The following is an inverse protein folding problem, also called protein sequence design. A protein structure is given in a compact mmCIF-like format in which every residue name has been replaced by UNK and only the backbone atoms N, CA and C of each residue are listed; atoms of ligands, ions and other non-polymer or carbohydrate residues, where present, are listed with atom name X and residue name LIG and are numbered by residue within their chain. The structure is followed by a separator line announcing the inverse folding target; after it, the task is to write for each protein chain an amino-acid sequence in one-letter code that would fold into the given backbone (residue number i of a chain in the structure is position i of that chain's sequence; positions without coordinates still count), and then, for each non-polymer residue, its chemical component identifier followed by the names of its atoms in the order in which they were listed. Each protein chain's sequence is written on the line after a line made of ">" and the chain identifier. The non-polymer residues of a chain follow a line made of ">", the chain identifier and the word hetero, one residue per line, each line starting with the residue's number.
data_IF_341709210738
#
_entry.id   IF_341709210738
#
_cell.length_a   1.000
_cell.length_b   1.000
_cell.length_c   1.000
_cell.angle_alpha   90.00
_cell.angle_beta   90.00
_cell.angle_gamma   90.00
#
_symmetry.space_group_name_H-M   'P 1'
#
loop_
_entity.id
_entity.type
_entity.pdbx_description
1 polymer ?
#
# COMPACT_ATOMS: atom_id res chain seq x y z
N UNK A 1 22.30 -7.17 12.04
CA UNK A 1 21.28 -7.78 11.36
C UNK A 1 21.68 -8.54 10.40
N UNK A 2 22.70 -8.46 9.39
CA UNK A 2 22.90 -9.30 8.51
C UNK A 2 23.17 -10.89 8.76
N UNK A 3 24.27 -10.93 10.51
CA UNK A 3 23.78 -12.32 10.83
C UNK A 3 22.60 -12.67 10.89
N UNK A 4 21.57 -12.28 11.91
CA UNK A 4 20.15 -12.49 12.38
C UNK A 4 19.96 -12.95 11.29
N UNK A 5 19.65 -12.20 9.87
CA UNK A 5 18.66 -12.83 8.96
C UNK A 5 19.46 -14.07 7.74
N UNK A 6 20.73 -14.30 8.08
CA UNK A 6 21.53 -14.85 7.23
C UNK A 6 20.80 -16.37 8.29
N UNK A 7 20.84 -16.52 9.78
CA UNK A 7 20.25 -17.39 10.53
C UNK A 7 19.00 -17.98 10.18
N UNK A 8 18.14 -16.63 10.15
CA UNK A 8 16.75 -17.19 9.41
C UNK A 8 16.63 -17.90 8.37
N UNK A 9 17.14 -16.99 7.73
CA UNK A 9 17.44 -17.57 5.94
C UNK A 9 17.48 -19.54 6.05
N UNK A 10 18.74 -19.72 6.63
CA UNK A 10 19.32 -21.04 6.86
C UNK A 10 18.11 -21.73 7.67
N UNK A 11 17.66 -20.99 8.74
CA UNK A 11 16.82 -22.22 9.91
C UNK A 11 15.14 -22.44 8.62
N UNK A 12 14.96 -21.30 7.63
CA UNK A 12 13.94 -21.80 7.32
C UNK A 12 14.26 -22.46 5.76
N UNK A 13 15.59 -22.70 5.02
CA UNK A 13 15.64 -23.64 4.49
C UNK A 13 16.02 -25.18 4.81
N UNK A 14 16.74 -25.10 5.91
CA UNK A 14 16.86 -26.97 6.50
C UNK A 14 15.52 -27.24 6.94
N UNK A 15 14.84 -26.19 7.69
CA UNK A 15 13.37 -26.86 7.74
C UNK A 15 12.28 -27.52 6.39
N UNK A 16 12.36 -26.72 5.64
CA UNK A 16 12.11 -26.94 4.30
C UNK A 16 12.45 -28.54 3.84
N UNK A 17 13.91 -28.44 3.67
CA UNK A 17 14.96 -29.69 3.29
C UNK A 17 15.05 -30.90 4.32
N UNK A 18 14.26 -30.30 5.29
CA UNK A 18 14.01 -31.58 6.58
C UNK A 18 13.33 -32.84 6.14
N UNK A 19 13.24 -33.91 6.98
CA UNK A 19 12.94 -35.00 7.26
C UNK A 19 11.29 -35.25 7.13
N UNK A 20 10.96 -34.03 7.83
CA UNK A 20 9.39 -33.77 8.27
C UNK A 20 9.42 -33.21 6.92
N UNK A 21 9.31 -32.31 6.23
CA UNK A 21 9.24 -31.80 4.62
C UNK A 21 9.10 -32.16 4.07
N UNK A 22 10.54 -32.68 3.96
CA UNK A 22 11.12 -33.40 2.74
C UNK A 22 11.03 -32.43 1.17
N UNK A 23 11.03 -31.14 1.20
CA UNK A 23 11.25 -30.38 -0.01
C UNK A 23 10.06 -29.78 0.06
N UNK A 24 8.77 -29.96 0.86
CA UNK A 24 7.40 -29.56 0.14
C UNK A 24 7.12 -28.75 1.39
N UNK A 25 6.29 -26.88 0.94
CA UNK A 25 5.89 -26.50 2.28
C UNK A 25 5.61 -24.96 1.78
N UNK A 26 4.85 -24.55 2.93
CA UNK A 26 4.43 -22.84 2.96
C UNK A 26 5.18 -22.21 3.30
N UNK A 27 6.16 -21.23 3.02
CA UNK A 27 6.82 -20.07 3.52
C UNK A 27 6.06 -18.92 3.76
N UNK A 28 5.90 -18.12 4.76
CA UNK A 28 5.45 -16.76 5.05
C UNK A 28 6.60 -15.92 4.65
N UNK A 29 6.83 -15.09 3.76
CA UNK A 29 8.19 -14.51 3.34
C UNK A 29 7.59 -12.77 3.85
N UNK A 30 7.47 -12.74 4.92
CA UNK A 30 7.38 -11.30 5.70
C UNK A 30 8.95 -10.31 5.55
N UNK A 31 8.78 -9.44 5.29
CA UNK A 31 9.63 -8.83 6.04
C UNK A 31 10.24 -8.70 7.11
N UNK A 32 11.79 -8.53 7.71
CA UNK A 32 12.33 -8.31 6.88
C UNK A 32 13.14 -9.22 5.73
N UNK A 33 12.64 -10.47 5.66
CA UNK A 33 12.99 -11.22 4.53
C UNK A 33 12.51 -11.27 3.26
N UNK A 34 13.22 -11.57 2.47
CA UNK A 34 13.19 -11.04 0.82
C UNK A 34 13.24 -12.48 0.57
N UNK A 35 12.06 -12.41 -0.33
CA UNK A 35 12.06 -13.95 -1.38
C UNK A 35 12.57 -14.29 -2.10
N UNK A 36 13.31 -13.51 -3.18
CA UNK A 36 14.58 -13.63 -3.78
C UNK A 36 15.51 -14.08 -2.97
N UNK A 37 15.92 -13.43 -2.23
CA UNK A 37 17.19 -14.40 -0.98
C UNK A 37 16.73 -15.61 -0.93
N UNK A 38 15.71 -16.23 -0.40
CA UNK A 38 15.02 -17.52 -0.40
C UNK A 38 15.32 -18.21 -1.43
N UNK A 39 14.66 -17.89 -2.98
CA UNK A 39 14.41 -18.92 -3.74
C UNK A 39 16.33 -18.64 -4.48
N UNK A 40 17.30 -17.72 -4.12
CA UNK A 40 18.63 -18.17 -4.88
C UNK A 40 19.37 -18.95 -3.78
N UNK A 41 19.14 -19.34 -2.83
CA UNK A 41 19.63 -20.39 -2.05
C UNK A 41 18.96 -21.52 -2.17
N UNK A 42 18.09 -22.10 -1.67
CA UNK A 42 17.00 -23.12 -2.65
C UNK A 42 18.01 -23.43 -4.00
N UNK A 43 17.94 -22.53 -4.80
CA UNK A 43 18.51 -22.81 -5.95
C UNK A 43 20.08 -23.11 -5.69
N UNK A 44 21.05 -22.99 -5.31
CA UNK A 44 22.15 -22.61 -5.42
C UNK A 44 22.35 -24.27 -4.66
N UNK A 45 22.01 -24.63 -3.27
CA UNK A 45 21.27 -25.65 -2.55
C UNK A 45 20.84 -27.27 -3.28
N UNK A 46 20.04 -26.79 -4.49
CA UNK A 46 19.37 -27.97 -4.53
C UNK A 46 20.49 -28.02 -6.66
N UNK A 47 21.18 -27.09 -6.95
CA UNK A 47 22.15 -26.89 -8.03
C UNK A 47 23.48 -27.87 -7.57
N UNK A 48 23.80 -27.93 -6.27
CA UNK A 48 25.20 -28.21 -5.58
C UNK A 48 24.46 -29.89 -5.70
N UNK A 49 23.38 -30.22 -5.63
CA UNK A 49 23.10 -31.98 -5.33
C UNK A 49 22.83 -31.95 -7.15
N UNK A 50 22.33 -31.56 -7.65
CA UNK A 50 22.13 -31.65 -9.17
C UNK A 50 22.02 -30.50 -10.01
N UNK A 51 23.09 -31.10 -10.73
CA UNK A 51 23.36 -29.35 -11.29
C UNK A 51 23.03 -28.92 -12.99
N UNK A 52 21.44 -30.51 -13.55
CA UNK A 52 21.01 -30.67 -14.02
C UNK A 52 19.23 -30.40 -13.80
N UNK A 53 19.07 -29.90 -12.37
CA UNK A 53 17.75 -29.47 -12.07
C UNK A 53 17.03 -28.92 -12.79
N UNK A 54 15.56 -29.40 -12.91
CA UNK A 54 14.99 -28.43 -13.69
C UNK A 54 14.05 -27.90 -12.40
N UNK A 55 13.37 -26.37 -12.91
CA UNK A 55 13.16 -25.67 -12.11
C UNK A 55 12.17 -24.85 -12.48
N UNK A 56 11.07 -24.43 -12.10
CA UNK A 56 9.67 -24.01 -12.29
C UNK A 56 9.30 -22.49 -11.38
N UNK A 57 9.75 -21.39 -11.56
CA UNK A 57 8.98 -20.32 -10.30
C UNK A 57 7.80 -19.47 -11.41
N UNK A 58 6.39 -19.78 -10.29
CA UNK A 58 5.67 -19.41 -11.10
C UNK A 58 4.99 -18.42 -9.63
N UNK A 59 5.23 -16.47 -10.92
CA UNK A 59 5.15 -15.28 -9.71
C UNK A 59 3.66 -15.02 -10.12
N UNK A 60 3.28 -14.02 -9.01
CA UNK A 60 1.60 -13.62 -8.95
C UNK A 60 1.91 -12.62 -9.79
N UNK A 61 2.72 -11.65 -10.15
CA UNK A 61 2.83 -10.64 -11.07
C UNK A 61 4.05 -10.22 -11.94
N UNK A 62 4.10 -9.46 -12.92
CA UNK A 62 5.22 -9.52 -13.51
C UNK A 62 6.46 -8.76 -12.97
N UNK A 63 6.04 -7.74 -12.26
CA UNK A 63 7.09 -7.12 -11.35
C UNK A 63 7.86 -8.39 -10.28
N UNK A 64 7.37 -9.37 -9.82
CA UNK A 64 8.17 -10.57 -9.17
C UNK A 64 8.82 -10.72 -9.99
N UNK A 65 8.73 -11.40 -11.39
CA UNK A 65 9.49 -12.11 -12.49
C UNK A 65 10.62 -11.00 -12.44
N UNK A 66 11.09 -10.18 -12.84
CA UNK A 66 11.91 -9.21 -12.92
C UNK A 66 12.73 -9.03 -11.71
N UNK A 67 11.99 -8.91 -10.34
CA UNK A 67 13.06 -9.04 -9.31
C UNK A 67 13.86 -9.83 -8.95
N UNK A 68 12.69 -11.69 -9.05
CA UNK A 68 13.66 -12.37 -9.31
C UNK A 68 14.83 -12.89 -10.07
N UNK A 69 14.66 -12.16 -11.43
CA UNK A 69 15.60 -12.48 -12.63
C UNK A 69 16.80 -11.89 -12.15
N UNK A 70 16.66 -10.28 -11.89
CA UNK A 70 17.97 -9.52 -11.45
C UNK A 70 18.62 -9.67 -10.32
N UNK A 71 17.68 -10.79 -8.99
CA UNK A 71 18.70 -11.14 -7.70
C UNK A 71 19.80 -12.25 -8.32
N UNK A 72 18.86 -13.49 -9.19
CA UNK A 72 19.24 -14.58 -10.00
C UNK A 72 20.50 -13.96 -10.33
N UNK A 73 20.49 -13.05 -11.23
CA UNK A 73 22.11 -12.55 -12.06
C UNK A 73 22.81 -11.98 -10.85
N UNK A 74 22.54 -10.93 -9.68
CA UNK A 74 23.52 -10.50 -8.78
C UNK A 74 24.30 -11.49 -8.03
N UNK A 75 23.27 -12.67 -8.06
CA UNK A 75 23.95 -13.92 -7.19
C UNK A 75 24.67 -14.77 -8.35
N UNK A 76 25.46 -14.18 -9.69
CA UNK A 76 25.75 -15.03 -10.31
C UNK A 76 25.01 -16.88 -10.61
N UNK A 77 23.71 -16.36 -10.58
CA UNK A 77 23.01 -18.34 -11.32
C UNK A 77 22.84 -17.95 -12.41
N UNK A 78 23.11 -18.63 -13.22
CA UNK A 78 23.05 -19.31 -14.35
C UNK A 78 21.14 -19.58 -14.55
N UNK A 79 20.58 -18.67 -15.50
CA UNK A 79 19.01 -18.38 -15.56
C UNK A 79 18.58 -19.51 -16.41
N UNK A 80 19.06 -20.27 -17.39
CA UNK A 80 19.07 -20.73 -18.46
C UNK A 80 17.96 -22.44 -18.48
N UNK A 81 18.54 -22.67 -17.33
CA UNK A 81 17.53 -23.98 -16.97
C UNK A 81 16.28 -23.77 -16.18
N UNK A 82 16.24 -21.80 -16.03
CA UNK A 82 15.25 -21.74 -14.58
C UNK A 82 14.23 -21.43 -15.90
N UNK A 83 12.86 -21.89 -15.81
CA UNK A 83 12.10 -21.34 -15.85
C UNK A 83 10.74 -20.36 -15.17
N UNK A 84 10.67 -18.92 -15.44
CA UNK A 84 9.84 -18.00 -14.97
C UNK A 84 8.69 -17.68 -15.33
N UNK A 85 7.65 -17.68 -15.07
CA UNK A 85 6.56 -17.66 -15.27
C UNK A 85 5.63 -16.91 -14.89
N UNK A 86 4.81 -15.99 -15.11
CA UNK A 86 3.51 -15.28 -14.37
C UNK A 86 1.98 -16.31 -14.58
N UNK A 87 1.89 -16.54 -13.65
CA UNK A 87 0.57 -17.53 -12.84
C UNK A 87 -0.79 -17.94 -14.03
N UNK A 88 -0.74 -16.31 -15.04
CA UNK A 88 -1.55 -16.00 -15.80
C UNK A 88 -1.12 -16.75 -17.25
N UNK A 89 0.14 -17.39 -17.39
CA UNK A 89 0.88 -18.04 -18.20
C UNK A 89 0.96 -19.69 -17.83
N UNK A 90 0.39 -20.10 -16.76
CA UNK A 90 0.36 -21.10 -16.83
C UNK A 90 -1.06 -21.96 -17.67
N UNK A 91 -0.85 -23.00 -17.98
CA UNK A 91 -2.11 -23.74 -18.77
C UNK A 91 -1.99 -24.73 -18.54
N UNK A 92 -3.09 -25.28 -18.01
CA UNK A 92 -3.57 -26.38 -17.29
C UNK A 92 -3.23 -27.68 -17.90
N UNK A 93 -3.36 -27.63 -19.59
CA UNK A 93 -3.15 -28.46 -20.80
C UNK A 93 -1.73 -28.81 -20.74
N UNK A 94 -0.92 -28.37 -20.34
CA UNK A 94 0.54 -28.42 -20.50
C UNK A 94 1.25 -29.61 -19.44
N UNK A 95 2.08 -30.35 -19.18
CA UNK A 95 2.55 -31.01 -18.20
C UNK A 95 4.08 -30.76 -17.94
N UNK A 96 3.83 -29.37 -17.07
CA UNK A 96 5.36 -29.51 -16.33
C UNK A 96 6.16 -30.06 -15.76
N UNK A 97 6.81 -30.91 -16.49
CA UNK A 97 8.08 -31.97 -15.79
C UNK A 97 9.20 -31.42 -15.39
N UNK A 98 9.10 -30.93 -14.02
CA UNK A 98 10.13 -30.07 -13.21
C UNK A 98 10.62 -30.62 -12.09
N UNK A 99 11.59 -30.38 -11.44
CA UNK A 99 11.69 -31.33 -10.42
C UNK A 99 11.57 -30.64 -9.01
N UNK A 100 11.43 -29.36 -9.28
CA UNK A 100 11.34 -28.21 -8.10
C UNK A 100 10.38 -27.11 -8.86
N UNK A 101 9.51 -26.86 -8.42
CA UNK A 101 8.58 -25.81 -8.79
C UNK A 101 8.35 -24.57 -7.28
N UNK A 102 8.25 -23.43 -7.55
CA UNK A 102 8.24 -22.55 -6.42
C UNK A 102 7.52 -21.12 -7.01
N UNK A 103 6.02 -21.15 -6.33
CA UNK A 103 4.93 -20.49 -6.55
C UNK A 103 5.14 -19.15 -5.54
N UNK A 104 4.98 -17.94 -6.05
CA UNK A 104 5.35 -16.57 -5.33
C UNK A 104 4.36 -15.82 -5.36
N UNK A 105 3.69 -15.11 -4.88
CA UNK A 105 2.87 -13.92 -4.66
C UNK A 105 1.61 -14.46 -4.96
N UNK A 106 1.28 -15.64 -5.54
CA UNK A 106 0.14 -16.27 -5.19
C UNK A 106 -0.53 -16.34 -3.97
N UNK A 107 -1.67 -15.63 -3.27
CA UNK A 107 -2.28 -15.86 -2.20
C UNK A 107 -3.34 -16.56 -1.84
N UNK A 108 -3.83 -17.25 -2.80
CA UNK A 108 -4.86 -18.40 -3.30
C UNK A 108 -4.61 -19.63 -3.20
N UNK A 109 -4.93 -21.05 -3.22
CA UNK A 109 -4.76 -22.35 -3.88
C UNK A 109 -5.97 -22.43 -4.75
N UNK A 110 -5.71 -22.45 -6.23
CA UNK A 110 -6.38 -22.04 -7.14
C UNK A 110 -5.62 -23.49 -8.62
N UNK A 111 -6.60 -23.73 -9.53
CA UNK A 111 -6.50 -24.60 -10.34
C UNK A 111 -4.57 -24.29 -11.11
N UNK A 112 -4.16 -23.15 -11.28
CA UNK A 112 -2.90 -22.84 -11.38
C UNK A 112 -1.87 -23.26 -10.68
N UNK A 113 -2.13 -23.36 -9.65
CA UNK A 113 -1.11 -23.53 -8.18
C UNK A 113 -0.60 -24.68 -8.24
N UNK A 114 -2.46 -25.48 -8.58
CA UNK A 114 -1.88 -27.03 -8.58
C UNK A 114 -1.44 -27.08 -9.78
N UNK A 115 -1.71 -26.98 -10.81
CA UNK A 115 -0.75 -27.34 -12.00
C UNK A 115 0.38 -27.17 -12.06
N UNK A 116 1.03 -26.02 -11.48
CA UNK A 116 2.52 -25.74 -11.37
C UNK A 116 2.87 -26.70 -10.25
N UNK A 117 2.64 -27.54 -9.61
CA UNK A 117 3.08 -28.50 -8.17
C UNK A 117 2.71 -29.83 -8.86
N UNK A 118 1.80 -29.93 -9.62
CA UNK A 118 1.09 -31.57 -10.00
C UNK A 118 2.49 -32.56 -10.23
N UNK A 119 3.60 -32.28 -10.56
CA UNK A 119 4.56 -32.98 -11.11
C UNK A 119 5.68 -32.81 -10.26
N UNK A 120 6.30 -31.65 -10.13
CA UNK A 120 7.56 -31.31 -8.98
C UNK A 120 7.52 -32.22 -7.52
N UNK A 121 8.60 -32.83 -8.02
CA UNK A 121 9.12 -33.28 -6.49
C UNK A 121 9.37 -32.77 -5.31
N UNK A 122 9.73 -31.20 -5.25
CA UNK A 122 10.13 -30.37 -4.33
C UNK A 122 8.87 -29.17 -5.11
N UNK A 123 8.59 -28.86 -3.56
CA UNK A 123 7.95 -28.16 -4.08
C UNK A 123 7.56 -26.33 -3.21
N UNK A 124 7.84 -25.65 -3.42
CA UNK A 124 7.83 -24.16 -2.38
C UNK A 124 6.85 -23.27 -2.85
N UNK A 125 5.94 -22.76 -1.79
CA UNK A 125 4.76 -21.74 -1.81
C UNK A 125 5.48 -20.32 -0.74
N UNK A 126 5.55 -19.46 -1.57
CA UNK A 126 6.30 -17.84 -0.58
C UNK A 126 4.83 -17.01 -1.42
N UNK A 127 4.31 -17.12 0.35
CA UNK A 127 3.22 -15.90 0.55
C UNK A 127 4.11 -14.38 1.10
N UNK A 128 3.49 -13.39 -0.03
CA UNK A 128 4.07 -12.43 0.58
C UNK A 128 3.32 -11.32 1.26
N UNK A 129 1.81 -11.51 1.15
CA UNK A 129 1.47 -10.55 1.79
C UNK A 129 1.40 -10.70 3.33
N UNK A 130 1.26 -9.83 4.24
CA UNK A 130 1.19 -9.71 5.71
C UNK A 130 -0.22 -10.25 6.43
N UNK A 131 -1.18 -10.11 5.33
CA UNK A 131 -2.89 -10.22 5.68
C UNK A 131 -3.52 -11.28 4.61
N UNK A 132 -3.75 -12.28 5.05
CA UNK A 132 -4.41 -13.45 3.77
C UNK A 132 -5.52 -13.81 4.82
N UNK A 133 -6.79 -13.65 4.33
CA UNK A 133 -7.99 -14.07 4.46
C UNK A 133 -7.59 -15.48 5.35
N UNK A 134 -8.41 -16.12 6.33
CA UNK A 134 -7.76 -17.40 7.09
C UNK A 134 -8.88 -18.35 6.66
N UNK A 135 -9.84 -18.29 5.76
CA UNK A 135 -9.95 -19.25 5.12
C UNK A 135 -9.16 -19.72 3.80
N UNK A 136 -8.97 -18.94 3.32
CA UNK A 136 -7.44 -18.80 1.70
C UNK A 136 -6.15 -19.78 2.46
N UNK A 137 -6.04 -19.30 3.62
CA UNK A 137 -4.75 -19.65 4.24
C UNK A 137 -4.74 -20.82 4.57
N UNK A 138 -6.32 -21.43 5.04
CA UNK A 138 -6.67 -22.81 5.39
C UNK A 138 -6.20 -23.57 4.35
N UNK A 139 -7.39 -23.20 3.07
CA UNK A 139 -6.97 -23.85 2.06
C UNK A 139 -5.70 -24.25 1.44
N UNK A 140 -4.95 -23.25 1.50
CA UNK A 140 -3.36 -23.23 0.88
C UNK A 140 -2.71 -24.88 1.80
N UNK A 141 -2.64 -24.47 3.16
CA UNK A 141 -2.10 -25.02 4.18
C UNK A 141 -2.55 -26.49 4.37
N UNK A 142 -4.25 -27.12 3.71
CA UNK A 142 -4.28 -28.26 3.98
C UNK A 142 -4.00 -29.10 2.27
N UNK A 143 -3.44 -28.07 1.42
CA UNK A 143 -2.39 -28.70 0.16
C UNK A 143 -0.85 -28.57 0.51
N UNK A 144 -0.49 -27.17 0.90
CA UNK A 144 1.00 -27.42 1.62
C UNK A 144 1.37 -27.05 2.79
N UNK A 145 1.85 -28.01 3.52
CA UNK A 145 2.04 -27.38 4.51
C UNK A 145 2.33 -26.54 5.36
N UNK A 146 2.39 -25.55 6.50
CA UNK A 146 3.03 -24.61 6.83
C UNK A 146 4.60 -24.59 7.25
N UNK A 147 6.02 -24.28 6.82
CA UNK A 147 6.91 -24.33 7.28
C UNK A 147 7.42 -23.59 8.82
N UNK A 148 7.13 -22.55 8.71
CA UNK A 148 7.16 -21.62 9.31
C UNK A 148 5.61 -21.59 9.97
N UNK A 149 5.59 -21.89 11.47
CA UNK A 149 4.53 -21.74 12.47
C UNK A 149 4.12 -20.36 12.13
N UNK A 150 2.48 -20.01 12.23
CA UNK A 150 2.05 -19.09 11.71
C UNK A 150 2.77 -18.11 11.91
N UNK A 151 2.44 -16.62 11.17
CA UNK A 151 2.88 -15.65 11.40
C UNK A 151 2.00 -15.17 12.88
N UNK A 152 2.87 -15.60 14.38
CA UNK A 152 2.57 -15.22 15.57
C UNK A 152 3.94 -14.00 15.06
N UNK A 153 3.20 -12.30 15.47
CA UNK A 153 3.41 -11.39 15.32
C UNK A 153 4.54 -11.22 16.41
N UNK A 154 4.85 -12.36 17.32
CA UNK A 154 6.15 -12.70 17.88
C UNK A 154 7.10 -13.13 17.40
N UNK A 155 7.70 -13.66 16.55
CA UNK A 155 8.13 -14.18 15.71
C UNK A 155 8.41 -13.02 14.40
N UNK A 156 7.67 -12.40 14.25
CA UNK A 156 7.75 -11.73 13.23
C UNK A 156 8.57 -10.28 13.75
N UNK A 157 7.77 -10.49 15.29
CA UNK A 157 8.38 -8.98 15.75
C UNK A 157 10.35 -9.62 16.50
N UNK A 158 10.63 -10.36 16.67
CA UNK A 158 11.98 -11.14 16.89
C UNK A 158 12.77 -9.94 15.78
N UNK A 159 12.55 -10.13 14.43
CA UNK A 159 12.98 -9.07 13.41
C UNK A 159 12.54 -7.40 13.20
N UNK A 160 11.22 -7.24 13.38
CA UNK A 160 10.82 -6.07 13.16
C UNK A 160 11.13 -5.17 14.60
N UNK A 161 11.51 -6.21 15.63
CA UNK A 161 12.18 -5.27 16.76
C UNK A 161 13.60 -4.31 16.75
N UNK A 162 14.37 -4.82 15.08
CA UNK A 162 15.19 -4.35 15.01
C UNK A 162 15.05 -2.91 14.79
N UNK A 163 14.15 -1.89 14.49
CA UNK A 163 14.19 -0.36 13.63
C UNK A 163 12.94 0.10 15.10
N UNK A 164 13.64 0.52 15.95
CA UNK A 164 12.84 0.99 16.86
C UNK A 164 11.92 2.55 16.35
N UNK A 165 10.80 2.62 16.26
CA UNK A 165 10.19 3.40 15.44
C UNK A 165 9.58 4.38 16.91
N UNK A 166 9.54 6.38 16.56
CA UNK A 166 9.40 6.78 17.42
C UNK A 166 8.39 7.45 16.78
N UNK A 167 6.78 7.56 17.02
CA UNK A 167 5.85 7.80 16.20
C UNK A 167 5.48 9.20 16.79
N UNK A 168 5.98 10.23 16.57
CA UNK A 168 4.77 11.59 17.01
C UNK A 168 3.97 11.91 16.31
N UNK A 169 2.71 11.92 17.12
CA UNK A 169 1.47 12.52 16.44
C UNK A 169 1.12 13.71 16.44
N UNK A 170 0.74 13.69 14.96
CA UNK A 170 0.57 15.79 14.94
C UNK A 170 -0.87 16.09 15.11
N UNK A 171 -2.05 16.38 15.85
CA UNK A 171 -3.08 17.22 15.47
C UNK A 171 -3.04 18.39 15.06
N UNK A 172 -4.32 17.90 14.06
CA UNK A 172 -4.28 19.26 13.20
C UNK A 172 -5.95 19.62 13.00
N UNK A 173 -6.62 20.91 13.19
CA UNK A 173 -7.72 21.77 12.84
C UNK A 173 -7.98 21.67 11.70
N UNK A 174 -9.05 21.32 11.38
CA UNK A 174 -9.64 22.73 10.02
C UNK A 174 -9.59 23.95 10.31
N UNK A 175 -9.11 24.46 10.00
CA UNK A 175 -8.77 26.12 9.68
C UNK A 175 -9.98 26.58 9.51
N UNK A 176 -11.17 26.49 8.08
CA UNK A 176 -12.60 26.95 7.79
C UNK A 176 -13.63 26.11 7.97
N UNK A 177 -14.27 27.10 8.48
CA UNK A 177 -15.83 26.82 8.94
C UNK A 177 -16.21 25.72 7.64
N UNK A 178 -16.13 26.03 6.64
CA UNK A 178 -16.64 25.01 5.38
C UNK A 178 -16.04 23.79 4.96
N UNK A 179 -15.14 23.10 6.03
CA UNK A 179 -14.49 22.11 5.98
C UNK A 179 -14.95 21.19 7.18
N UNK A 180 -15.37 21.71 8.11
CA UNK A 180 -16.19 21.63 9.15
C UNK A 180 -17.35 21.05 8.52
N UNK A 181 -18.27 22.00 8.34
CA UNK A 181 -19.45 22.02 7.22
C UNK A 181 -19.88 21.00 6.36
N UNK A 182 -18.98 20.93 5.58
CA UNK A 182 -18.93 19.79 4.68
C UNK A 182 -18.59 17.94 4.99
N UNK A 183 -17.66 18.21 6.09
CA UNK A 183 -17.08 16.95 7.09
C UNK A 183 -18.47 16.37 7.45
N UNK A 184 -19.42 17.19 8.00
CA UNK A 184 -20.46 16.89 9.18
C UNK A 184 -21.37 16.18 8.26
N UNK A 185 -21.49 17.10 6.96
CA UNK A 185 -22.57 17.01 6.18
C UNK A 185 -22.15 15.65 5.45
N UNK A 186 -21.02 15.21 5.30
CA UNK A 186 -20.55 14.09 4.13
C UNK A 186 -20.68 12.48 5.54
N UNK A 187 -20.33 12.87 6.81
CA UNK A 187 -20.71 11.98 8.03
C UNK A 187 -22.17 11.97 8.15
N UNK A 188 -23.06 12.71 7.84
CA UNK A 188 -24.41 12.49 8.24
C UNK A 188 -24.92 11.26 7.10
N UNK A 189 -24.31 12.27 5.79
CA UNK A 189 -25.31 11.14 4.68
C UNK A 189 -25.06 9.55 4.90
N UNK A 190 -23.48 9.69 5.00
CA UNK A 190 -23.07 7.94 5.80
C UNK A 190 -23.65 7.49 6.32
N UNK A 191 -23.71 8.17 7.70
CA UNK A 191 -24.52 6.96 8.27
C UNK A 191 -25.54 7.26 8.44
N UNK A 192 -26.75 8.14 7.63
CA UNK A 192 -27.75 7.49 7.17
C UNK A 192 -27.95 6.70 6.29
N UNK A 193 -26.81 6.10 5.05
CA UNK A 193 -27.32 5.60 4.44
C UNK A 193 -27.07 3.98 4.80
N UNK A 194 -25.65 4.07 6.24
CA UNK A 194 -25.75 2.78 6.87
C UNK A 194 -27.02 2.32 7.41
N UNK A 195 -28.07 3.69 7.78
CA UNK A 195 -28.98 3.07 8.66
C UNK A 195 -29.96 2.61 7.86
N UNK A 196 -30.31 2.84 6.46
CA UNK A 196 -31.27 2.51 5.39
C UNK A 196 -31.03 0.89 4.95
N UNK A 197 -29.62 0.69 4.84
CA UNK A 197 -29.50 -0.39 3.86
C UNK A 197 -29.19 -1.76 5.84
N UNK A 198 -28.83 -1.06 6.68
CA UNK A 198 -28.45 -1.50 8.32
C UNK A 198 -27.19 -1.71 8.21
N UNK A 199 -26.14 -2.41 7.58
CA UNK A 199 -24.79 -2.09 7.66
C UNK A 199 -24.32 -2.36 6.34
N UNK A 200 -23.17 -2.41 6.40
CA UNK A 200 -21.71 -1.61 4.98
C UNK A 200 -21.80 -2.98 4.12
N UNK A 201 -21.70 -4.17 4.41
CA UNK A 201 -22.11 -5.63 3.57
C UNK A 201 -23.67 -5.36 2.35
N UNK A 202 -24.62 -5.06 3.15
CA UNK A 202 -25.33 -4.39 2.33
C UNK A 202 -25.02 -3.82 1.14
N UNK A 203 -24.59 -2.60 1.40
CA UNK A 203 -24.34 -1.35 0.79
C UNK A 203 -23.72 -2.13 -0.15
N UNK A 204 -23.14 -2.81 -0.06
CA UNK A 204 -21.60 -3.41 -0.75
C UNK A 204 -22.58 -4.63 -1.88
N UNK A 205 -23.43 -5.26 -1.38
CA UNK A 205 -24.23 -5.70 -2.37
C UNK A 205 -25.36 -5.02 -3.35
N UNK A 206 -25.88 -3.79 -2.60
CA UNK A 206 -26.37 -3.15 -3.71
C UNK A 206 -25.68 -2.52 -4.58
N UNK A 207 -24.21 -2.75 -4.54
CA UNK A 207 -23.50 -2.20 -5.57
C UNK A 207 -23.04 -3.08 -6.18
N UNK A 208 -23.02 -4.41 -6.08
CA UNK A 208 -22.12 -5.40 -7.00
C UNK A 208 -22.62 -6.31 -7.41
N UNK A 209 -24.15 -6.51 -6.03
CA UNK A 209 -24.48 -8.33 -6.11
C UNK A 209 -24.20 -8.72 -5.25
N UNK A 210 -24.74 -10.38 -4.24
CA UNK A 210 -24.36 -10.79 -3.72
C UNK A 210 -23.44 -12.17 -3.44
N UNK A 211 -23.20 -12.68 -2.52
CA UNK A 211 -22.12 -13.71 -3.15
C UNK A 211 -22.73 -15.59 -3.58
N UNK A 212 -23.96 -15.26 -3.56
CA UNK A 212 -25.31 -16.19 -3.68
C UNK A 212 -25.51 -15.96 -5.10
N UNK A 213 -25.22 -15.05 -6.14
CA UNK A 213 -25.56 -14.20 -7.33
C UNK A 213 -26.78 -13.87 -7.79
N UNK A 214 -27.17 -12.97 -6.78
CA UNK A 214 -28.40 -12.43 -6.88
C UNK A 214 -27.37 -10.96 -7.71
N UNK A 215 -28.53 -10.42 -8.76
CA UNK A 215 -27.93 -9.17 -9.12
C UNK A 215 -28.12 -7.94 -8.00
N UNK A 216 -27.20 -6.74 -8.32
CA UNK A 216 -27.49 -6.00 -7.28
C UNK A 216 -28.85 -4.90 -7.05
N UNK A 217 -29.59 -5.10 -8.86
CA UNK A 217 -30.66 -4.61 -8.84
C UNK A 217 -32.13 -5.69 -7.92
N UNK A 218 -31.46 -6.85 -8.48
CA UNK A 218 -32.43 -7.73 -7.46
C UNK A 218 -32.58 -7.97 -5.79
N UNK A 219 -31.27 -7.72 -5.46
CA UNK A 219 -31.05 -7.39 -4.10
C UNK A 219 -31.29 -6.20 -3.45
N UNK A 220 -31.23 -4.89 -4.23
CA UNK A 220 -32.00 -3.28 -3.75
C UNK A 220 -33.73 -3.75 -3.71
N UNK A 221 -33.75 -4.33 -4.82
CA UNK A 221 -35.37 -4.42 -4.74
C UNK A 221 -36.27 -5.58 -3.82
N UNK A 222 -35.41 -6.29 -3.11
CA UNK A 222 -35.68 -7.34 -2.27
C UNK A 222 -35.95 -6.65 -0.73
N UNK A 223 -34.94 -5.55 -0.70
CA UNK A 223 -34.73 -4.35 0.37
C UNK A 223 -35.96 -3.42 0.53
N UNK A 224 -35.98 -3.47 -1.01
CA UNK A 224 -37.12 -1.94 -0.67
C UNK A 224 -38.29 -3.17 -0.72
N UNK A 225 -39.27 -4.07 -1.13
CA UNK A 225 -40.14 -4.71 -0.61
C UNK A 225 -40.15 -5.12 0.35
N UNK A 226 -39.08 -5.86 1.27
CA UNK A 226 -38.69 -5.69 2.42
C UNK A 226 -39.51 -5.34 3.67
N UNK A 227 -38.77 -3.50 3.65
CA UNK A 227 -38.95 -2.38 3.96
C UNK A 227 -40.80 -1.59 3.51
N UNK A 228 -41.16 -2.14 2.63
CA UNK A 228 -42.39 -1.67 1.94
C UNK A 228 -42.07 -0.43 1.13
N UNK A 229 -41.20 0.01 0.98
CA UNK A 229 -41.03 1.07 0.03
C UNK A 229 -41.13 0.92 -1.48
N UNK A 230 -41.41 -0.14 -2.35
CA UNK A 230 -41.72 -0.28 -3.32
C UNK A 230 -42.61 0.28 -4.11
N UNK A 231 -44.05 0.67 -3.14
CA UNK A 231 -45.26 1.27 -3.74
C UNK A 231 -45.56 3.07 -3.45
N UNK A 232 -44.72 3.53 -3.52
CA UNK A 232 -44.93 5.10 -3.17
C UNK A 232 -44.03 5.74 -3.45
N UNK A 233 -44.05 6.78 -4.45
CA UNK A 233 -43.18 7.13 -5.59
C UNK A 233 -43.81 8.54 -5.35
N UNK A 234 -43.16 9.89 -4.92
CA UNK A 234 -42.47 11.05 -5.31
C UNK A 234 -41.56 11.34 -5.85
N UNK A 235 -40.78 11.08 -7.49
CA UNK A 235 -39.64 11.47 -7.78
C UNK A 235 -39.17 12.29 -7.50
N UNK A 236 -39.67 13.57 -7.40
CA UNK A 236 -39.53 14.90 -7.55
C UNK A 236 -38.90 15.58 -6.66
N UNK A 237 -38.73 14.65 -5.72
CA UNK A 237 -37.52 15.38 -4.34
C UNK A 237 -36.66 14.19 -3.67
N UNK A 238 -35.88 13.61 -3.91
CA UNK A 238 -35.21 12.12 -3.51
C UNK A 238 -34.82 12.31 -2.40
N UNK A 239 -34.29 14.25 -1.49
CA UNK A 239 -33.76 14.62 -0.49
C UNK A 239 -34.26 15.46 0.45
N UNK A 240 -36.36 15.60 0.13
CA UNK A 240 -37.11 16.55 0.99
C UNK A 240 -36.73 15.42 2.50
N UNK A 241 -36.98 16.40 3.44
CA UNK A 241 -36.98 15.46 5.05
C UNK A 241 -38.24 14.60 5.41
N UNK A 242 -39.12 13.67 4.25
CA UNK A 242 -39.79 12.81 4.12
C UNK A 242 -38.84 11.60 3.66
N UNK A 243 -37.68 11.72 4.01
CA UNK A 243 -36.85 10.68 3.30
C UNK A 243 -37.26 9.48 4.22
N UNK A 244 -38.23 9.12 5.33
CA UNK A 244 -38.21 8.22 5.69
C UNK A 244 -39.46 6.45 4.74
N UNK A 245 -40.07 7.72 3.71
CA UNK A 245 -40.83 6.97 2.89
C UNK A 245 -40.78 6.55 1.31
N UNK A 246 -39.95 7.12 0.74
CA UNK A 246 -39.73 6.92 -0.47
C UNK A 246 -38.46 6.47 -0.92
N UNK A 247 -37.97 5.27 -0.87
CA UNK A 247 -36.83 4.44 -1.02
C UNK A 247 -37.55 3.32 -2.20
N UNK A 248 -37.72 3.58 -3.18
CA UNK A 248 -38.02 2.82 -4.80
C UNK A 248 -36.57 2.36 -4.77
N UNK A 249 -36.19 1.00 -5.64
CA UNK A 249 -34.99 0.34 -6.12
C UNK A 249 -34.53 0.91 -6.95
N UNK A 250 -35.15 2.47 -7.64
CA UNK A 250 -33.26 3.73 -8.65
C UNK A 250 -33.57 4.49 -7.54
N UNK A 251 -33.85 4.83 -6.69
CA UNK A 251 -33.76 5.61 -5.39
C UNK A 251 -32.42 5.42 -4.79
N UNK A 252 -32.83 3.88 -4.23
CA UNK A 252 -31.72 3.33 -3.48
C UNK A 252 -30.53 3.15 -3.70
N UNK A 253 -30.74 3.00 -5.51
CA UNK A 253 -29.57 2.31 -6.43
C UNK A 253 -28.84 3.93 -6.80
N UNK A 254 -29.19 4.66 -6.47
CA UNK A 254 -28.40 6.67 -6.68
C UNK A 254 -27.97 6.51 -5.40
N UNK A 255 -28.74 5.96 -4.33
CA UNK A 255 -27.87 6.31 -3.07
C UNK A 255 -27.00 5.87 -2.78
N UNK A 256 -26.68 4.92 -3.27
CA UNK A 256 -25.95 4.04 -3.09
C UNK A 256 -24.49 4.14 -3.92
N UNK A 257 -24.72 4.70 -5.01
CA UNK A 257 -23.75 5.70 -6.20
C UNK A 257 -23.30 6.63 -5.35
N UNK A 258 -24.05 7.40 -4.76
CA UNK A 258 -23.81 8.72 -4.37
C UNK A 258 -23.18 8.32 -2.61
N UNK A 259 -23.62 6.93 -1.82
CA UNK A 259 -22.25 6.74 -0.93
C UNK A 259 -21.15 6.57 -0.95
N UNK A 260 -20.72 6.09 -2.39
CA UNK A 260 -19.20 5.91 -2.34
C UNK A 260 -18.82 7.30 -2.72
N UNK A 261 -18.76 8.09 -3.69
CA UNK A 261 -18.36 9.26 -4.03
C UNK A 261 -18.49 10.25 -2.84
N UNK A 262 -19.01 10.03 -1.84
CA UNK A 262 -19.27 10.80 -0.70
C UNK A 262 -18.66 10.25 0.39
N UNK A 263 -17.89 8.99 0.41
CA UNK A 263 -17.08 8.23 1.61
C UNK A 263 -15.48 8.88 0.96
N UNK A 264 -15.67 8.71 -0.53
CA UNK A 264 -14.24 9.74 -1.30
C UNK A 264 -14.02 10.72 -0.62
N UNK A 265 -15.17 11.69 -0.94
CA UNK A 265 -15.05 12.70 -0.69
C UNK A 265 -14.89 13.57 0.82
N UNK A 266 -14.76 12.72 1.91
CA UNK A 266 -14.76 12.96 2.95
C UNK A 266 -13.63 12.56 3.38
N UNK A 267 -12.78 11.88 2.81
CA UNK A 267 -11.65 11.26 2.80
C UNK A 267 -10.36 12.00 2.13
N UNK A 268 -10.83 12.37 1.33
CA UNK A 268 -10.05 13.67 0.56
C UNK A 268 -10.03 15.04 1.39
N UNK A 269 -11.33 15.01 2.45
CA UNK A 269 -11.18 16.51 2.33
C UNK A 269 -10.16 16.08 3.62
N UNK A 270 -10.21 15.06 4.33
CA UNK A 270 -9.27 14.82 5.56
C UNK A 270 -7.31 14.85 4.82
N UNK A 271 -7.53 13.61 4.35
CA UNK A 271 -5.98 13.14 3.85
C UNK A 271 -5.42 14.46 2.91
N UNK A 272 -5.89 15.39 1.92
CA UNK A 272 -5.65 15.97 1.40
C UNK A 272 -5.63 17.76 1.63
N UNK A 273 -5.87 18.00 3.08
CA UNK A 273 -6.21 19.45 3.67
C UNK A 273 -5.26 20.29 3.41
N UNK A 274 -5.01 21.41 3.38
CA UNK A 274 -4.02 22.18 3.01
C UNK A 274 -3.55 22.71 4.55
N UNK A 275 -4.23 22.67 5.65
CA UNK A 275 -4.03 22.56 7.42
C UNK A 275 -2.83 22.18 7.73
N UNK A 276 -2.45 21.23 7.17
CA UNK A 276 -1.37 20.26 7.37
C UNK A 276 0.06 20.85 6.41
N UNK A 277 0.06 21.62 5.17
CA UNK A 277 1.11 22.11 4.90
C UNK A 277 1.78 23.26 5.68
N UNK A 278 1.15 23.70 6.60
CA UNK A 278 1.97 24.80 7.56
C UNK A 278 3.05 23.41 8.60
N UNK A 279 2.14 22.53 9.18
CA UNK A 279 3.10 21.75 9.81
C UNK A 279 4.48 21.11 9.33
N UNK A 280 3.96 20.59 8.05
CA UNK A 280 4.97 20.09 7.12
C UNK A 280 6.18 20.76 7.54
N UNK A 281 6.09 22.44 6.68
CA UNK A 281 7.12 22.84 6.45
C UNK A 281 7.61 23.30 7.94
N UNK A 282 6.80 23.78 8.86
CA UNK A 282 7.42 23.80 10.12
C UNK A 282 8.80 22.67 10.78
N UNK A 283 8.04 21.63 10.66
CA UNK A 283 8.90 19.76 10.90
C UNK A 283 9.88 20.32 9.90
N UNK A 284 10.18 20.39 8.47
CA UNK A 284 10.85 20.51 7.61
C UNK A 284 11.94 21.16 7.77
N UNK A 285 11.50 22.92 7.89
CA UNK A 285 12.24 23.85 8.57
C UNK A 285 12.70 23.68 9.96
N UNK A 286 12.62 22.98 10.80
CA UNK A 286 13.35 22.95 12.23
C UNK A 286 14.16 21.90 12.52
N UNK A 287 14.68 21.07 11.44
CA UNK A 287 15.33 20.28 11.01
C UNK A 287 16.15 20.74 10.12
N UNK A 288 16.97 21.56 9.67
CA UNK A 288 17.73 21.87 8.52
C UNK A 288 18.95 20.91 7.83
N UNK A 289 19.23 20.25 8.73
CA UNK A 289 19.88 18.85 8.44
C UNK A 289 19.80 17.47 7.89
N UNK A 290 18.59 17.39 8.16
CA UNK A 290 17.66 16.44 8.24
C UNK A 290 17.28 15.88 6.88
N UNK A 291 17.18 14.55 6.08
CA UNK A 291 16.78 13.80 5.03
C UNK A 291 15.22 13.57 5.76
N UNK A 292 14.22 14.18 4.88
CA UNK A 292 13.27 14.13 5.39
C UNK A 292 12.19 12.86 3.79
N UNK A 293 11.20 11.93 3.90
CA UNK A 293 10.67 11.44 2.98
C UNK A 293 9.27 11.79 4.12
N UNK A 294 8.34 12.61 2.42
CA UNK A 294 6.49 13.23 2.86
C UNK A 294 5.65 12.17 1.97
N UNK A 295 5.04 11.18 2.89
CA UNK A 295 4.27 10.20 2.25
C UNK A 295 2.73 10.72 2.37
N UNK A 296 1.92 10.85 0.75
CA UNK A 296 0.44 11.06 1.16
C UNK A 296 -0.01 9.88 0.37
N UNK A 297 -1.29 9.93 0.47
CA UNK A 297 -2.31 9.20 0.11
C UNK A 297 -2.38 9.42 -1.85
N UNK A 298 -2.22 10.49 -2.05
CA UNK A 298 -2.21 10.76 -4.03
C UNK A 298 -1.13 11.59 -4.12
N UNK A 299 -0.82 11.36 -5.38
CA UNK A 299 0.13 11.90 -6.27
C UNK A 299 -0.16 13.52 -6.47
N UNK A 300 -1.64 13.80 -6.59
CA UNK A 300 -1.95 15.66 -6.38
C UNK A 300 -1.48 16.22 -5.19
N UNK A 301 -2.14 15.08 -4.13
CA UNK A 301 -1.12 16.12 -2.60
C UNK A 301 -0.07 16.31 -2.71
N UNK A 302 1.25 15.04 -2.86
CA UNK A 302 2.29 15.41 -2.76
C UNK A 302 2.68 16.72 -4.18
N UNK A 303 2.66 16.45 -4.99
CA UNK A 303 2.95 17.74 -5.69
C UNK A 303 2.80 18.87 -5.24
N UNK A 304 1.24 19.30 -4.37
CA UNK A 304 0.87 20.22 -3.77
C UNK A 304 1.52 20.84 -2.53
N UNK A 305 2.68 19.06 -1.54
CA UNK A 305 3.31 19.70 -1.05
C UNK A 305 4.56 20.37 -1.16
N UNK A 306 5.18 19.44 -1.88
CA UNK A 306 6.44 19.75 -3.13
C UNK A 306 6.40 20.86 -3.61
N UNK A 307 5.36 21.93 -4.27
CA UNK A 307 5.44 23.02 -4.52
C UNK A 307 5.00 24.00 -3.20
N UNK A 308 4.52 23.62 -2.18
CA UNK A 308 4.50 24.63 -0.97
C UNK A 308 5.53 24.72 -0.02
N UNK A 309 6.34 23.46 -0.21
CA UNK A 309 7.92 23.44 0.32
C UNK A 309 8.44 24.34 -0.32
N UNK A 310 8.74 24.46 -1.44
CA UNK A 310 9.61 24.76 -2.42
C UNK A 310 9.49 26.40 -2.15
N UNK A 311 8.39 27.02 -2.20
CA UNK A 311 8.05 27.96 -2.17
C UNK A 311 8.29 28.74 -1.20
N UNK A 312 8.14 27.97 0.09
CA UNK A 312 8.51 28.48 1.70
C UNK A 312 9.62 28.27 2.15
N UNK A 313 10.35 27.79 1.57
CA UNK A 313 11.98 27.20 2.15
C UNK A 313 13.05 27.09 0.96
N UNK A 314 12.61 27.40 -0.24
CA UNK A 314 13.38 27.08 -1.58
C UNK A 314 13.42 25.75 -2.32
N UNK A 315 14.28 25.31 -3.69
CA UNK A 315 13.74 24.42 -4.12
C UNK A 315 14.77 22.79 -3.50
N UNK A 316 14.31 22.20 -2.21
CA UNK A 316 15.15 21.12 -1.41
C UNK A 316 13.79 20.14 -1.50
N UNK A 317 13.04 20.38 -1.97
CA UNK A 317 11.85 19.10 -2.30
C UNK A 317 11.56 18.79 -3.80
N UNK A 318 11.92 17.19 -4.16
CA UNK A 318 11.56 16.86 -5.45
C UNK A 318 10.12 16.12 -5.49
N UNK A 319 9.85 15.49 -6.37
CA UNK A 319 8.12 14.58 -6.45
C UNK A 319 8.93 13.42 -6.62
N UNK A 320 7.92 12.86 -6.29
CA UNK A 320 8.29 10.89 -6.93
C UNK A 320 6.88 10.48 -7.07
N UNK A 321 6.51 10.26 -7.79
CA UNK A 321 4.78 9.80 -8.18
C UNK A 321 4.55 10.04 -9.17
N UNK A 322 3.41 9.49 -9.77
CA UNK A 322 2.77 9.17 -11.52
C UNK A 322 1.71 10.39 -12.56
N UNK A 323 1.55 11.56 -10.92
CA UNK A 323 0.51 12.87 -11.04
C UNK A 323 2.01 13.96 -11.52
N UNK A 324 2.88 13.43 -11.86
CA UNK A 324 3.84 14.72 -12.40
C UNK A 324 3.68 15.38 -13.66
N UNK A 325 3.77 16.67 -14.10
CA UNK A 325 3.23 17.11 -15.25
C UNK A 325 4.51 16.81 -15.71
N UNK A 326 4.88 16.72 -17.84
CA UNK A 326 5.40 17.11 -18.29
C UNK A 326 6.12 17.98 -18.24
N UNK A 327 7.31 18.22 -17.89
CA UNK A 327 7.87 20.02 -18.36
C UNK A 327 8.67 20.06 -19.54
N UNK A 328 9.10 20.96 -19.71
CA UNK A 328 9.71 22.06 -21.40
C UNK A 328 11.17 22.48 -20.70
N UNK A 329 11.66 21.27 -21.33
CA UNK A 329 13.47 21.12 -21.16
C UNK A 329 13.55 22.71 -21.75
N UNK A 330 14.49 23.81 -20.64
CA UNK A 330 15.27 24.72 -21.13
C UNK A 330 16.84 24.96 -20.87
N UNK A 331 17.33 25.92 -21.18
CA UNK A 331 19.00 25.93 -21.06
C UNK A 331 19.04 26.78 -19.94
N UNK A 332 20.36 27.01 -19.75
CA UNK A 332 20.95 27.55 -18.57
C UNK A 332 20.35 29.09 -18.83
N UNK A 333 19.79 30.00 -19.49
CA UNK A 333 19.08 31.19 -19.93
C UNK A 333 17.40 31.04 -19.63
N UNK A 334 16.82 29.71 -19.16
CA UNK A 334 15.57 29.88 -19.48
C UNK A 334 14.88 29.44 -20.55
N UNK A 335 15.39 29.47 -22.00
CA UNK A 335 15.26 29.37 -23.08
C UNK A 335 14.61 27.80 -23.25
N UNK A 336 13.33 27.54 -23.78
CA UNK A 336 12.85 26.14 -24.60
C UNK A 336 14.29 25.67 -25.02
N UNK A 337 14.31 24.29 -24.95
CA UNK A 337 15.08 23.98 -26.22
C UNK A 337 14.40 23.13 -27.27
N UNK A 338 14.85 23.15 -28.43
CA UNK A 338 14.11 22.29 -29.71
C UNK A 338 14.68 21.28 -29.87
N UNK A 339 13.62 20.43 -30.66
CA UNK A 339 13.92 19.31 -31.35
C UNK A 339 15.02 19.51 -32.72
N UNK A 340 16.17 18.94 -32.91
CA UNK A 340 16.98 19.19 -33.31
C UNK A 340 16.71 18.86 -34.81
N UNK A 341 15.99 17.60 -35.05
CA UNK A 341 15.73 16.43 -35.83
C UNK A 341 14.52 16.07 -35.59
N UNK A 342 14.10 15.19 -36.73
CA UNK A 342 12.77 14.32 -36.67
C UNK A 342 11.19 14.97 -36.76
N UNK A 343 9.95 14.20 -36.60
CA UNK A 343 8.54 14.65 -37.11
C UNK A 343 8.55 15.91 -36.19
N UNK A 344 9.32 16.08 -34.44
CA UNK A 344 9.08 17.19 -34.09
C UNK A 344 9.77 18.11 -34.17
N UNK A 345 10.97 18.55 -34.64
CA UNK A 345 11.73 19.44 -35.48
C UNK A 345 11.12 20.57 -34.75
N UNK A 346 11.91 21.69 -34.25
CA UNK A 346 11.49 23.10 -33.82
C UNK A 346 9.98 23.38 -32.83
N UNK A 347 9.90 22.24 -32.50
CA UNK A 347 9.16 22.49 -31.35
C UNK A 347 10.26 22.14 -29.92
N UNK A 348 9.36 23.10 -28.59
CA UNK A 348 10.00 22.42 -27.44
C UNK A 348 10.01 21.09 -27.16
N UNK A 349 11.69 20.97 -26.73
CA UNK A 349 11.84 19.27 -25.77
C UNK A 349 10.86 18.87 -24.81
N UNK A 350 9.96 17.94 -24.62
CA UNK A 350 9.61 17.87 -23.40
C UNK A 350 10.15 16.68 -22.16
N UNK A 351 10.26 16.31 -21.56
CA UNK A 351 10.74 15.99 -20.15
C UNK A 351 9.70 15.34 -19.66
N UNK A 352 9.61 14.00 -20.34
CA UNK A 352 8.49 13.37 -19.30
C UNK A 352 8.39 13.25 -17.97
N UNK A 353 7.11 12.96 -17.56
CA UNK A 353 6.68 13.18 -16.08
C UNK A 353 7.80 11.94 -15.13
N UNK A 354 7.77 10.28 -15.93
CA UNK A 354 8.50 9.57 -15.18
C UNK A 354 10.13 9.88 -15.34
N UNK A 355 10.69 10.48 -16.42
CA UNK A 355 12.19 10.88 -16.38
C UNK A 355 12.31 12.39 -15.30
N UNK A 356 11.33 12.99 -14.73
CA UNK A 356 11.58 13.83 -13.73
C UNK A 356 11.11 13.41 -11.91
N UNK A 357 10.37 12.54 -12.05
CA UNK A 357 10.90 11.37 -10.98
C UNK A 357 11.76 10.57 -10.86
N UNK A 358 12.43 10.23 -11.93
CA UNK A 358 13.83 9.31 -11.82
C UNK A 358 14.53 10.49 -11.22
N UNK A 359 15.20 11.52 -11.64
CA UNK A 359 15.82 12.56 -11.84
C UNK A 359 15.62 13.13 -10.11
N UNK A 360 14.33 13.64 -9.72
CA UNK A 360 14.62 13.84 -7.99
C UNK A 360 15.10 12.62 -7.25
N UNK A 361 14.05 11.65 -7.96
CA UNK A 361 14.96 10.55 -6.93
C UNK A 361 16.57 10.12 -6.65
N UNK A 362 17.28 10.43 -7.97
CA UNK A 362 18.78 10.57 -7.76
C UNK A 362 19.03 12.04 -7.21
N UNK A 363 18.78 12.97 -7.65
CA UNK A 363 19.26 14.21 -6.85
C UNK A 363 18.95 13.71 -5.40
N UNK A 364 17.80 13.37 -4.67
CA UNK A 364 17.48 13.28 -3.40
C UNK A 364 18.89 12.12 -3.22
N UNK A 365 18.67 10.77 -3.24
CA UNK A 365 20.23 9.90 -3.60
C UNK A 365 21.31 10.99 -3.31
N UNK A 366 21.65 11.36 -4.15
CA UNK A 366 23.08 12.11 -4.11
C UNK A 366 22.84 13.41 -3.18
N UNK A 367 22.09 13.72 -2.47
CA UNK A 367 21.91 14.94 -1.27
C UNK A 367 21.62 16.56 -1.97
N UNK A 368 21.13 16.16 -3.18
CA UNK A 368 21.25 17.58 -3.46
C UNK A 368 19.82 18.09 -3.00
N UNK A 369 18.51 17.50 -3.16
CA UNK A 369 17.31 17.33 -2.49
C UNK A 369 17.20 16.89 -1.65
N UNK A 370 17.01 17.46 -0.02
CA UNK A 370 17.24 16.79 1.28
C UNK A 370 15.46 16.33 1.66
N UNK A 371 14.08 16.88 0.88
CA UNK A 371 12.91 16.51 1.04
C UNK A 371 12.56 15.55 -0.36
N UNK A 372 12.16 14.33 -0.40
CA UNK A 372 11.34 13.74 -1.25
C UNK A 372 9.70 13.59 -0.75
N UNK A 373 9.11 14.01 -1.82
CA UNK A 373 7.33 13.99 -1.40
C UNK A 373 7.04 12.88 -2.15
N UNK A 374 6.57 11.63 -1.96
CA UNK A 374 6.24 10.81 -2.66
C UNK A 374 4.55 10.50 -2.13
N UNK A 375 3.91 9.71 -3.34
CA UNK A 375 2.75 9.37 -3.38
C UNK A 375 2.74 7.56 -2.88
N UNK A 376 1.96 6.94 -1.01
CA UNK A 376 1.63 5.81 -0.53
C UNK A 376 2.05 4.62 -0.91
N UNK A 377 1.79 4.49 -3.00
CA UNK A 377 1.81 3.68 -3.15
C UNK A 377 2.78 3.23 -4.44
N UNK A 378 3.98 4.29 -4.20
CA UNK A 378 4.79 4.51 -5.11
C UNK A 378 5.93 3.18 -4.27
N UNK A 379 6.74 2.40 -5.30
CA UNK A 379 7.79 1.94 -5.39
C UNK A 379 9.15 2.45 -5.77
N UNK A 380 9.98 2.62 -4.66
CA UNK A 380 11.42 3.54 -4.84
C UNK A 380 12.10 2.65 -3.77
N UNK A 381 13.47 2.40 -4.54
CA UNK A 381 14.59 2.07 -3.93
C UNK A 381 15.52 3.27 -3.64
N UNK A 382 15.32 3.53 -2.22
CA UNK A 382 16.17 4.36 -1.51
C UNK A 382 17.56 4.08 -1.13
N UNK A 383 18.71 4.82 -1.89
CA UNK A 383 19.92 4.74 -1.56
C UNK A 383 20.76 5.30 -0.80
N UNK A 384 20.09 6.17 -0.05
CA UNK A 384 20.34 6.79 0.74
C UNK A 384 19.62 6.89 2.14
N UNK A 385 20.34 7.07 3.58
CA UNK A 385 19.40 6.99 4.59
C UNK A 385 18.32 8.43 4.67
N UNK A 386 17.62 7.87 5.27
CA UNK A 386 16.73 8.89 5.24
C UNK A 386 16.45 9.15 6.95
N UNK A 387 16.34 10.52 7.82
CA UNK A 387 16.44 10.65 8.91
C UNK A 387 14.97 10.80 9.43
N UNK A 388 14.16 11.16 8.53
CA UNK A 388 12.93 11.04 9.34
C UNK A 388 11.55 11.10 8.33
N UNK A 389 10.78 10.66 8.90
CA UNK A 389 9.26 10.02 7.89
C UNK A 389 8.39 11.49 8.48
N UNK A 390 7.14 12.12 7.02
CA UNK A 390 5.91 12.47 7.67
C UNK A 390 4.72 11.65 6.63
N UNK A 391 3.95 11.20 7.67
CA UNK A 391 2.86 10.45 6.89
C UNK A 391 1.89 11.79 6.95
N UNK A 392 1.10 11.75 5.96
CA UNK A 392 0.09 13.02 6.47
C UNK A 392 -1.25 12.61 6.44
N UNK A 393 -1.49 11.32 6.82
CA UNK A 393 -2.55 10.63 6.72
C UNK A 393 -2.23 9.41 7.32
N UNK A 394 -3.33 8.83 8.80
CA UNK A 394 -3.46 7.47 9.33
C UNK A 394 -4.26 6.69 7.98
N UNK A 395 -4.74 7.22 7.35
CA UNK A 395 -5.33 6.31 6.09
C UNK A 395 -4.37 6.04 4.73
N UNK A 396 -3.00 6.28 5.06
CA UNK A 396 -2.13 5.52 4.51
C UNK A 396 -1.85 4.10 4.71
N UNK A 397 -0.72 3.47 4.31
CA UNK A 397 -0.45 2.03 4.58
C UNK A 397 0.56 2.38 6.07
N UNK A 398 0.14 1.12 6.50
CA UNK A 398 0.69 1.49 8.43
C UNK A 398 2.65 1.17 8.35
N UNK A 399 3.21 2.27 9.47
CA UNK A 399 4.17 2.42 9.14
C UNK A 399 5.24 1.06 9.09
N UNK A 400 4.65 0.45 9.01
CA UNK A 400 5.39 -1.28 8.82
C UNK A 400 5.22 -1.85 7.87
N UNK A 401 4.35 -1.51 6.73
CA UNK A 401 4.19 -1.63 5.88
C UNK A 401 5.09 -0.57 4.78
N UNK A 402 5.09 0.51 5.11
CA UNK A 402 6.17 1.82 4.67
C UNK A 402 7.57 1.32 4.71
N UNK A 403 7.55 0.98 5.69
CA UNK A 403 9.24 0.45 6.38
C UNK A 403 9.74 -0.93 5.09
N UNK A 404 8.81 -1.68 4.82
CA UNK A 404 8.78 -2.70 3.79
C UNK A 404 9.16 -2.02 2.67
N UNK A 405 8.50 -1.02 2.20
CA UNK A 405 8.18 -1.17 0.92
C UNK A 405 9.26 -0.11 0.42
N UNK A 406 9.94 0.75 0.90
CA UNK A 406 10.87 1.73 0.91
C UNK A 406 12.02 0.71 1.79
N UNK A 407 12.57 0.01 0.88
CA UNK A 407 13.81 -1.03 1.49
C UNK A 407 14.97 0.02 1.47
N UNK A 408 15.03 1.09 1.52
CA UNK A 408 16.28 1.97 1.79
C UNK A 408 16.35 2.61 3.34
N UNK A 409 15.91 2.06 4.28
CA UNK A 409 16.37 2.14 5.60
C UNK A 409 17.44 1.72 6.15
N UNK A 410 18.63 2.07 5.10
CA UNK A 410 19.88 2.19 5.58
C UNK A 410 19.85 2.14 7.11
N UNK A 411 19.81 1.18 7.91
CA UNK A 411 19.29 1.18 9.37
C UNK A 411 20.88 1.10 10.23
N UNK A 412 21.43 2.27 10.04
CA UNK A 412 22.62 3.22 10.38
C UNK A 412 21.80 3.68 11.63
N UNK A 413 20.80 3.82 11.34
CA UNK A 413 20.14 4.39 12.72
C UNK A 413 19.41 3.37 13.89
N UNK A 414 19.66 4.39 14.40
CA UNK A 414 19.48 3.05 16.21
C UNK A 414 17.89 3.37 16.43
N UNK A 415 17.02 4.20 15.62
CA UNK A 415 15.91 4.61 15.75
C UNK A 415 15.55 5.23 14.18
N UNK A 416 13.71 5.27 14.08
CA UNK A 416 13.37 6.13 12.67
C UNK A 416 12.45 6.71 13.74
N UNK A 417 12.22 7.85 13.47
CA UNK A 417 11.12 9.38 13.72
C UNK A 417 10.51 9.43 12.45
N UNK A 418 9.43 9.21 13.12
CA UNK A 418 7.57 9.33 12.27
C UNK A 418 6.80 10.34 12.53
N UNK A 419 6.92 11.51 11.86
CA UNK A 419 5.61 12.52 12.32
C UNK A 419 4.36 11.94 11.60
N UNK A 420 2.77 11.43 12.29
CA UNK A 420 1.85 11.31 11.81
C UNK A 420 1.06 12.13 11.76
N UNK A 421 0.58 12.93 10.77
CA UNK A 421 0.06 14.48 10.51
C UNK A 421 -1.76 13.48 10.46
N UNK A 422 -2.74 14.14 11.28
CA UNK A 422 -4.09 13.63 11.29
C UNK A 422 -4.82 15.14 11.88
N UNK A 423 -6.46 15.09 11.02
CA UNK A 423 -7.11 16.17 11.36
C UNK A 423 -7.84 15.25 12.42
N UNK A 424 -7.72 16.29 13.41
CA UNK A 424 -8.74 15.65 14.95
C UNK A 424 -10.34 15.66 14.78
N UNK A 425 -10.89 15.04 15.29
CA UNK A 425 -11.94 15.16 15.31
C UNK A 425 -12.89 14.00 13.93
N UNK A 426 -11.85 13.46 13.58
CA UNK A 426 -12.52 12.70 11.91
C UNK A 426 -12.25 11.46 11.78
N UNK A 427 -12.55 11.38 10.98
CA UNK A 427 -11.87 9.49 10.56
C UNK A 427 -10.42 8.79 10.99
N UNK A 428 -9.69 10.49 10.84
CA UNK A 428 -8.11 10.01 10.48
C UNK A 428 -7.99 9.69 12.15
N UNK A 429 -8.40 10.62 13.11
CA UNK A 429 -7.93 10.57 14.30
C UNK A 429 -8.93 8.85 14.96
N UNK A 430 -10.03 8.40 14.50
CA UNK A 430 -10.62 6.76 14.64
C UNK A 430 -9.98 6.26 14.14
N UNK A 431 -9.05 6.58 12.45
CA UNK A 431 -8.20 5.31 12.26
C UNK A 431 -7.08 5.22 13.07
N UNK A 432 -6.22 6.16 13.87
CA UNK A 432 -5.31 6.32 14.46
C UNK A 432 -5.35 5.03 15.96
N UNK A 433 -7.02 5.40 16.62
CA UNK A 433 -7.20 4.95 17.87
C UNK A 433 -7.35 3.18 17.50
N UNK A 434 -7.42 3.03 16.34
CA UNK A 434 -8.10 1.26 16.13
C UNK A 434 -6.79 0.86 15.58
N UNK A 435 -5.32 1.50 14.80
CA UNK A 435 -4.42 0.96 14.45
C UNK A 435 -3.78 0.53 15.79
N UNK A 436 -3.41 -0.98 15.13
CA UNK A 436 -2.74 -1.81 16.42
C UNK A 436 -1.10 -1.84 15.79
N UNK A 437 -0.49 -1.00 16.78
CA UNK A 437 0.57 -0.85 17.25
C UNK A 437 1.97 -2.27 17.49
N UNK A 438 3.07 -2.18 16.69
CA UNK A 438 3.66 -3.18 17.02
C UNK A 438 4.78 -2.96 18.42
N UNK A 439 5.37 -3.43 18.99
CA UNK A 439 5.91 -3.52 19.94
C UNK A 439 6.81 -2.54 20.71
N UNK A 440 7.60 -2.42 19.14
CA UNK A 440 8.75 -1.91 19.00
C UNK A 440 8.22 -0.03 18.79
N UNK A 441 6.98 0.22 18.76
CA UNK A 441 6.83 1.87 18.66
C UNK A 441 6.64 2.35 19.64
N UNK A 442 7.18 3.45 19.69
CA UNK A 442 6.78 4.51 21.05
C UNK A 442 5.83 5.84 20.50
N UNK A 443 4.61 5.91 20.64
CA UNK A 443 3.98 7.44 20.64
C UNK A 443 4.46 8.11 21.35
N UNK A 444 4.46 8.84 20.85
CA UNK A 444 4.47 10.27 21.42
C UNK A 444 3.46 11.26 21.04
N UNK A 445 2.57 11.38 21.97
CA UNK A 445 1.27 12.28 21.47
C UNK A 445 2.17 14.01 21.38
N UNK A 446 1.82 14.40 20.55
CA UNK A 446 2.49 16.33 20.62
C UNK A 446 0.53 16.98 20.79
N UNK A 447 0.75 17.35 21.87
CA UNK A 447 -0.01 18.53 22.06
C UNK A 447 -0.27 19.82 21.23
N UNK A 448 -0.41 19.89 20.84
CA UNK A 448 -0.55 21.29 19.80
C UNK A 448 -0.86 22.31 21.10
N UNK A 449 0.46 23.12 21.19
CA UNK A 449 -0.14 24.42 22.63
C UNK A 449 -1.02 25.35 21.82
N UNK A 450 -1.53 25.52 20.68
CA UNK A 450 -2.80 26.36 19.83
C UNK A 450 -3.94 25.70 20.32
N UNK A 451 -4.24 24.53 20.82
CA UNK A 451 -5.74 24.42 21.14
C UNK A 451 -6.23 25.12 22.25
N UNK A 452 -6.50 26.35 22.32
CA UNK A 452 -7.57 27.10 23.40
C UNK A 452 -8.16 25.52 23.52
N UNK A 453 -8.67 25.64 24.82
CA UNK A 453 -9.10 24.20 25.67
C UNK A 453 -10.71 25.21 25.29
N UNK A 454 -11.58 25.17 24.16
CA UNK A 454 -12.59 25.16 24.40
C UNK A 454 -13.45 23.10 24.51
N UNK A 455 -13.76 23.61 26.00
CA UNK A 455 -14.54 22.49 26.47
C UNK A 455 -15.18 21.55 26.05
N UNK A 456 -15.06 20.38 25.06
CA UNK A 456 -15.71 19.34 24.83
C UNK A 456 -16.81 18.38 25.52
N UNK A 457 -16.99 19.19 26.70
CA UNK A 457 -17.49 18.16 27.43
C UNK A 457 -19.43 18.27 27.34
N UNK A 458 -19.68 19.22 26.69
CA UNK A 458 -20.92 19.59 26.45
C UNK A 458 -21.50 19.14 25.01
N UNK A 459 -21.29 18.00 24.50
CA UNK A 459 -21.67 17.49 23.35
C UNK A 459 -22.35 15.74 23.20
N UNK A 460 -22.13 14.99 24.43
CA UNK A 460 -22.81 13.93 24.82
C UNK A 460 -23.93 13.99 25.73
N UNK A 461 -24.93 14.35 25.38
CA UNK A 461 -26.38 14.30 25.70
C UNK A 461 -27.18 13.29 24.56
#
# INVERSE_FOLDING_TARGET
>A
MKNVLEKSYNKLINKWGSKQYKGVGTIHCVQPLQYTEIISRIIVLMRNKNPNIKILIVVGVWKEKTEIVDALKNNNINIDTINILTYTYINSKYNYNYDVSIVVGVNEWNLYVNTAFNHARFKLMIITKDTIDSAKLSTIYLNIPPINDSINSSNINGVRALLPVEEHREPILFINQENIDNYDKYTEYITQTIQVFGNLDNIKYARSGTPDGRSAMQYITEIAEYNGWSNNMDMTNPFSEQIDKCYNPIVLTERVKTFYNIVRERTLLCSDNVCKLDRIVEIVKDNPDKKFIIISKRGEYAATITKYINDKLGEICGDYHDKIDDKVLVDSNGIPVLYKTGSQKGKPRIIKSKAISTLNLKAFNDGLLRVLSIKNSSNTELETSVDEWIITSPLCDTIDELIYRYNGINCNQSKLKVHKLYISGTIEEAALKKEKLSPNHQIIENVNSNICAQNFDDIIC
#
